data_IF_637119274060
#
_entry.id   IF_637119274060
#
_cell.length_a   1.000
_cell.length_b   1.000
_cell.length_c   1.000
_cell.angle_alpha   90.00
_cell.angle_beta   90.00
_cell.angle_gamma   90.00
#
_symmetry.space_group_name_H-M   'P 1'
#
loop_
_entity.id
_entity.type
_entity.pdbx_description
1 polymer ?
#
# COMPACT_ATOMS: atom_id res chain seq x y z
N UNK A 1 5.79 11.20 9.71
CA UNK A 1 6.64 10.11 10.01
C UNK A 1 6.44 9.43 8.24
N UNK A 2 5.57 8.83 7.19
CA UNK A 2 5.47 8.58 5.98
C UNK A 2 7.04 9.67 5.24
N UNK A 3 7.02 10.55 5.56
CA UNK A 3 8.38 11.54 4.62
C UNK A 3 9.45 11.52 5.62
N UNK A 4 9.77 11.09 7.06
CA UNK A 4 10.61 10.88 7.47
C UNK A 4 11.29 9.83 7.13
N UNK A 5 10.33 8.36 6.79
CA UNK A 5 10.92 7.11 6.59
C UNK A 5 11.51 7.24 4.82
N UNK A 6 10.77 7.67 4.34
CA UNK A 6 11.74 7.91 2.65
C UNK A 6 13.04 8.86 2.43
N UNK A 7 12.86 9.88 3.44
CA UNK A 7 14.31 10.80 3.17
C UNK A 7 15.38 10.03 3.30
N UNK A 8 15.67 9.06 3.91
CA UNK A 8 16.91 8.15 4.25
C UNK A 8 17.14 7.72 2.62
N UNK A 9 16.16 6.99 2.41
CA UNK A 9 16.27 6.16 0.61
C UNK A 9 17.12 7.22 0.02
N UNK A 10 16.04 8.95 -0.17
CA UNK A 10 16.57 10.03 -1.15
C UNK A 10 17.79 10.34 -1.46
N UNK A 11 17.97 10.59 0.29
CA UNK A 11 19.30 10.81 0.55
C UNK A 11 20.30 10.19 0.33
N UNK A 12 20.88 8.98 0.19
CA UNK A 12 21.45 8.12 -0.38
C UNK A 12 21.88 7.78 -1.94
N UNK A 13 20.17 7.47 -2.21
CA UNK A 13 20.57 7.21 -4.03
C UNK A 13 20.60 8.63 -4.50
N UNK A 14 20.50 10.02 -4.16
CA UNK A 14 20.72 11.23 -4.71
C UNK A 14 22.59 11.00 -4.85
N UNK A 15 23.06 10.91 -3.85
CA UNK A 15 24.68 10.35 -3.56
C UNK A 15 25.41 9.63 -4.19
N UNK A 16 24.71 8.21 -4.30
CA UNK A 16 25.19 7.22 -4.83
C UNK A 16 24.66 6.09 -5.72
N UNK A 17 24.99 5.45 -6.38
CA UNK A 17 24.27 4.48 -7.38
C UNK A 17 24.36 3.48 -6.74
N UNK A 18 23.30 2.91 -6.11
CA UNK A 18 23.36 2.01 -5.48
C UNK A 18 22.65 0.79 -6.07
N UNK A 19 23.04 0.04 -6.38
CA UNK A 19 22.48 -1.67 -6.95
C UNK A 19 22.52 -2.81 -5.59
N UNK A 20 21.04 -3.44 -5.98
CA UNK A 20 20.85 -4.12 -4.97
C UNK A 20 19.63 -3.62 -3.69
N UNK A 21 19.32 -2.55 -3.49
CA UNK A 21 18.38 -2.10 -2.84
C UNK A 21 18.89 -1.69 -1.32
N UNK A 22 17.95 -2.06 -0.50
CA UNK A 22 18.26 -1.68 0.87
C UNK A 22 19.30 -3.05 1.46
N UNK A 23 19.75 -3.68 1.18
CA UNK A 23 20.61 -4.90 1.27
C UNK A 23 22.27 -4.17 1.28
N UNK A 24 22.58 -3.72 0.35
CA UNK A 24 23.69 -3.08 -0.03
C UNK A 24 23.73 -1.65 0.41
N UNK A 25 22.50 -0.66 0.47
CA UNK A 25 22.83 0.37 1.38
C UNK A 25 23.35 0.29 2.58
N UNK A 26 23.19 -0.86 3.30
CA UNK A 26 22.76 -1.20 4.80
C UNK A 26 24.75 -1.66 4.94
N UNK A 27 24.73 -2.29 3.31
CA UNK A 27 26.30 -3.09 3.60
C UNK A 27 26.91 -1.88 3.37
N UNK A 28 26.61 -0.59 2.66
CA UNK A 28 27.92 -0.11 2.74
C UNK A 28 28.21 1.37 3.73
N UNK A 29 27.06 1.43 4.88
CA UNK A 29 27.08 1.94 5.65
C UNK A 29 27.53 1.84 7.32
N UNK A 30 26.64 0.68 7.51
CA UNK A 30 26.83 -0.05 8.72
C UNK A 30 27.68 -1.64 8.79
N UNK A 31 28.10 -1.93 7.74
CA UNK A 31 28.97 -3.08 7.25
C UNK A 31 28.43 -4.08 7.52
N UNK A 32 28.90 -5.47 7.04
CA UNK A 32 28.53 -6.67 6.83
C UNK A 32 27.48 -7.32 8.29
N UNK A 33 27.78 -6.81 9.75
CA UNK A 33 27.28 -7.81 10.77
C UNK A 33 25.23 -7.00 10.71
N UNK A 34 25.34 -5.66 10.01
CA UNK A 34 23.83 -5.19 10.55
C UNK A 34 23.54 -5.88 8.93
N UNK A 35 24.09 -6.03 7.87
CA UNK A 35 23.82 -6.41 7.04
C UNK A 35 23.14 -7.67 6.60
N UNK A 36 23.35 -8.44 7.78
CA UNK A 36 22.94 -9.73 8.20
C UNK A 36 21.94 -9.65 8.80
N UNK A 37 21.59 -8.95 9.80
CA UNK A 37 20.09 -8.73 10.44
C UNK A 37 19.16 -8.17 9.27
N UNK A 38 19.81 -7.06 8.89
CA UNK A 38 18.58 -6.78 7.66
C UNK A 38 18.30 -7.96 6.68
N UNK A 39 19.23 -8.93 6.38
CA UNK A 39 18.89 -10.16 5.45
C UNK A 39 17.58 -10.97 6.33
N UNK A 40 17.66 -10.98 7.23
CA UNK A 40 16.51 -11.62 8.40
C UNK A 40 15.57 -10.99 8.36
N UNK A 41 15.66 -10.06 8.43
CA UNK A 41 14.37 -9.13 8.75
C UNK A 41 13.65 -9.05 7.16
N UNK A 42 14.39 -8.89 6.48
CA UNK A 42 13.97 -8.84 4.71
C UNK A 42 12.94 -10.35 4.41
N UNK A 43 13.58 -11.52 4.98
CA UNK A 43 13.09 -12.93 5.22
C UNK A 43 11.78 -13.11 5.86
N UNK A 44 11.98 -12.49 7.10
CA UNK A 44 10.43 -12.14 8.00
C UNK A 44 9.52 -11.34 7.08
N UNK A 45 9.72 -10.47 6.61
CA UNK A 45 8.82 -9.27 5.97
C UNK A 45 8.37 -10.03 4.96
N UNK A 46 8.70 -10.91 4.25
CA UNK A 46 7.96 -11.44 3.12
C UNK A 46 7.15 -12.72 3.19
N UNK A 47 6.92 -13.05 5.02
CA UNK A 47 6.15 -13.54 5.62
C UNK A 47 4.81 -12.84 5.35
N UNK A 48 4.85 -11.79 5.20
CA UNK A 48 3.18 -10.53 5.70
C UNK A 48 2.98 -10.89 3.48
N UNK A 49 3.40 -11.25 2.70
CA UNK A 49 2.77 -12.13 1.45
C UNK A 49 1.38 -12.62 1.85
N UNK A 50 1.52 -13.41 2.87
CA UNK A 50 0.27 -13.87 3.62
C UNK A 50 -1.10 -13.48 3.32
N UNK A 51 -0.66 -11.78 4.37
CA UNK A 51 -1.37 -10.77 4.69
C UNK A 51 -2.40 -10.29 3.20
N UNK A 52 -1.29 -10.00 2.30
CA UNK A 52 -1.75 -9.38 0.44
C UNK A 52 -3.29 -10.60 0.24
N UNK A 53 -2.65 -12.04 0.06
CA UNK A 53 -3.51 -12.85 -0.08
C UNK A 53 -4.86 -13.22 0.62
N UNK A 54 -4.86 -13.33 1.86
CA UNK A 54 -5.98 -13.29 2.68
C UNK A 54 -6.72 -11.61 2.53
N UNK A 55 -6.01 -10.35 2.50
CA UNK A 55 -6.84 -9.59 2.20
C UNK A 55 -7.86 -9.63 0.60
N UNK A 56 -6.79 -9.92 -0.22
CA UNK A 56 -7.21 -9.91 -2.00
C UNK A 56 -8.80 -11.19 -1.58
N UNK A 57 -8.09 -12.01 -0.81
CA UNK A 57 -9.79 -13.33 -0.60
C UNK A 57 -10.90 -12.82 0.31
N UNK A 58 -10.47 -11.74 0.88
CA UNK A 58 -11.65 -11.36 1.94
C UNK A 58 -12.16 -10.14 1.29
N UNK A 59 -11.55 -9.80 -0.25
CA UNK A 59 -12.73 -9.09 -1.17
C UNK A 59 -13.25 -9.58 -1.83
N UNK A 60 -12.87 -10.92 -2.54
CA UNK A 60 -13.87 -11.50 -3.18
C UNK A 60 -14.56 -12.28 -2.83
N UNK A 61 -14.53 -12.96 -1.26
CA UNK A 61 -15.69 -12.79 -0.41
C UNK A 61 -16.61 -11.88 -0.15
N UNK A 62 -16.46 -10.53 0.00
CA UNK A 62 -17.55 -9.95 0.30
C UNK A 62 -18.11 -9.37 -1.21
N UNK A 63 -17.44 -10.42 -1.78
CA UNK A 63 -18.26 -10.02 -3.09
C UNK A 63 -19.12 -11.43 -3.90
N UNK A 64 -18.39 -11.84 -3.70
CA UNK A 64 -19.73 -13.36 -4.03
C UNK A 64 -20.40 -14.27 -3.06
N UNK A 65 -19.86 -13.72 -1.89
CA UNK A 65 -20.77 -14.42 -0.55
C UNK A 65 -19.99 -15.40 -0.66
N UNK A 66 -19.09 -16.09 -1.02
CA UNK A 66 -18.95 -17.78 -0.69
C UNK A 66 -17.82 -17.98 -1.12
N UNK A 67 -17.04 -18.99 -0.39
CA UNK A 67 -15.92 -20.00 -0.53
C UNK A 67 -14.71 -19.74 0.86
N UNK A 68 -13.56 -20.31 1.08
CA UNK A 68 -12.90 -20.05 2.08
C UNK A 68 -11.79 -19.11 1.56
N UNK A 69 -11.50 -18.49 2.53
CA UNK A 69 -10.33 -17.09 2.67
C UNK A 69 -9.42 -17.85 2.47
N UNK A 70 -9.00 -18.93 3.10
CA UNK A 70 -7.71 -19.29 3.58
C UNK A 70 -6.90 -19.94 2.28
N UNK A 71 -8.17 -21.22 1.16
CA UNK A 71 -7.92 -21.76 0.18
C UNK A 71 -7.76 -20.68 -1.40
N UNK A 72 -9.11 -19.59 -1.42
CA UNK A 72 -8.52 -18.56 -2.04
C UNK A 72 -7.76 -17.67 -2.02
N UNK A 73 -6.77 -17.43 -0.85
CA UNK A 73 -5.58 -16.56 -0.85
C UNK A 73 -4.82 -17.49 -1.53
N UNK A 74 -4.65 -18.96 -0.80
CA UNK A 74 -3.82 -19.57 -1.50
C UNK A 74 -3.73 -19.57 -2.72
N UNK A 75 -4.29 -20.08 -3.57
CA UNK A 75 -5.12 -19.85 -4.83
C UNK A 75 -4.03 -18.87 -5.75
N UNK A 76 -4.92 -17.41 -4.81
CA UNK A 76 -4.26 -16.37 -5.71
C UNK A 76 -2.99 -16.51 -5.78
N UNK A 77 -2.64 -15.85 -4.78
CA UNK A 77 -0.94 -16.46 -4.62
C UNK A 77 0.02 -17.28 -5.36
N UNK A 78 -0.56 -18.59 -5.47
CA UNK A 78 -0.27 -19.30 -6.81
C UNK A 78 0.17 -18.53 -7.75
N UNK A 79 -0.79 -18.82 -8.39
CA UNK A 79 -1.38 -17.66 -9.38
C UNK A 79 -0.40 -16.41 -9.77
N UNK A 80 -0.33 -15.24 -9.04
CA UNK A 80 0.71 -14.42 -9.01
C UNK A 80 2.25 -15.14 -9.13
N UNK A 81 2.47 -15.96 -8.32
CA UNK A 81 3.91 -16.69 -8.16
C UNK A 81 4.27 -17.45 -9.64
N UNK A 82 3.21 -18.21 -9.89
CA UNK A 82 3.40 -18.36 -11.57
C UNK A 82 3.61 -17.75 -12.55
N UNK A 83 2.69 -16.57 -12.64
CA UNK A 83 2.87 -15.25 -13.76
C UNK A 83 4.37 -14.86 -13.53
N UNK A 84 4.50 -14.90 -12.64
CA UNK A 84 6.00 -14.34 -11.83
C UNK A 84 7.41 -15.06 -12.72
N UNK A 85 6.92 -16.67 -12.66
CA UNK A 85 7.92 -17.47 -12.81
C UNK A 85 7.93 -17.19 -14.81
N UNK A 86 6.98 -17.12 -15.24
CA UNK A 86 6.46 -16.95 -16.64
C UNK A 86 6.85 -15.90 -17.28
N UNK A 87 6.86 -14.81 -16.82
CA UNK A 87 7.64 -13.64 -17.83
C UNK A 87 7.45 -12.14 -16.92
N UNK A 88 8.87 -11.93 -16.76
CA UNK A 88 8.58 -10.18 -16.08
C UNK A 88 8.25 -9.27 -16.76
N UNK A 89 8.28 -9.49 -17.95
CA UNK A 89 7.92 -8.23 -19.21
C UNK A 89 6.33 -8.11 -19.53
N UNK A 90 5.44 -9.15 -19.05
CA UNK A 90 4.25 -9.16 -19.10
C UNK A 90 3.52 -8.65 -17.62
N UNK A 91 4.27 -9.44 -16.84
CA UNK A 91 4.02 -8.95 -14.90
C UNK A 91 4.04 -7.31 -15.26
N UNK A 92 4.88 -6.60 -15.78
CA UNK A 92 5.09 -5.19 -15.61
C UNK A 92 3.74 -4.41 -15.72
N UNK A 93 3.56 -5.09 -17.49
CA UNK A 93 2.10 -4.39 -18.22
C UNK A 93 0.87 -4.66 -17.51
N UNK A 94 0.93 -5.70 -16.70
CA UNK A 94 -0.32 -6.09 -16.25
C UNK A 94 -0.05 -5.04 -15.01
N UNK A 95 1.20 -4.67 -14.08
CA UNK A 95 0.74 -4.45 -12.99
C UNK A 95 0.66 -2.72 -12.99
N UNK A 96 1.25 -1.90 -14.20
CA UNK A 96 0.80 -0.80 -14.80
C UNK A 96 -0.55 -0.62 -14.72
N UNK A 97 -1.25 -1.47 -15.51
CA UNK A 97 -2.73 -1.71 -15.97
C UNK A 97 -3.27 -1.74 -14.33
N UNK A 98 -3.14 -2.68 -12.80
CA UNK A 98 -3.51 -2.91 -12.46
C UNK A 98 -3.47 -1.17 -11.26
N UNK A 99 -2.48 -0.68 -11.11
CA UNK A 99 -1.99 0.15 -10.56
C UNK A 99 -3.25 1.42 -11.09
N UNK A 100 -3.07 1.65 -12.16
CA UNK A 100 -4.18 3.07 -12.74
C UNK A 100 -5.40 2.23 -12.55
N UNK A 101 -5.79 1.26 -12.51
CA UNK A 101 -7.34 0.54 -12.51
C UNK A 101 -7.73 1.47 -10.95
N UNK A 102 -6.99 1.04 -9.75
CA UNK A 102 -6.79 0.96 -8.89
C UNK A 102 -6.88 2.41 -8.41
N UNK A 103 -5.44 3.05 -8.50
CA UNK A 103 -5.79 4.43 -8.91
C UNK A 103 -7.10 5.19 -9.15
N UNK A 104 -7.63 5.37 -10.06
CA UNK A 104 -9.37 5.38 -10.76
C UNK A 104 -9.85 5.12 -9.52
N UNK A 105 -10.19 3.80 -9.48
CA UNK A 105 -11.48 3.47 -8.19
C UNK A 105 -10.64 4.21 -6.91
N UNK A 106 -9.91 4.25 -6.51
CA UNK A 106 -9.62 5.16 -5.04
C UNK A 106 -9.86 6.46 -5.05
N UNK A 107 -9.74 6.94 -6.33
CA UNK A 107 -10.11 8.48 -6.64
C UNK A 107 -11.92 8.83 -7.03
N UNK A 108 -12.26 8.01 -7.22
CA UNK A 108 -13.54 7.83 -7.44
C UNK A 108 -14.54 7.25 -5.60
N UNK A 109 -13.57 6.65 -5.34
CA UNK A 109 -14.20 6.59 -4.05
C UNK A 109 -14.30 8.09 -3.10
N UNK A 110 -12.69 8.05 -3.67
CA UNK A 110 -12.76 9.54 -2.64
C UNK A 110 -13.56 10.98 -2.94
N UNK A 111 -13.27 11.25 -4.67
CA UNK A 111 -14.42 11.92 -4.80
C UNK A 111 -15.64 11.52 -4.38
N UNK A 112 -16.47 10.84 -4.53
CA UNK A 112 -17.77 10.15 -3.91
C UNK A 112 -18.17 10.57 -2.55
N UNK A 113 -17.05 10.07 -1.85
CA UNK A 113 -17.25 9.40 -0.45
C UNK A 113 -16.85 11.27 0.27
N UNK A 114 -16.40 11.82 -0.11
CA UNK A 114 -16.22 13.24 0.56
C UNK A 114 -17.57 14.29 0.38
N UNK A 115 -18.37 13.77 -0.51
CA UNK A 115 -19.90 14.87 -0.35
C UNK A 115 -20.61 13.93 0.61
N UNK A 116 -20.14 12.79 1.23
CA UNK A 116 -20.92 12.45 2.28
C UNK A 116 -20.73 12.13 3.66
N UNK A 117 -19.40 12.58 3.86
CA UNK A 117 -18.87 13.06 5.03
C UNK A 117 -19.61 14.12 5.77
N UNK A 118 -20.06 13.45 7.40
CA UNK A 118 -20.91 14.30 7.89
C UNK A 118 -20.17 15.50 8.53
N UNK A 119 -21.07 16.35 8.62
CA UNK A 119 -20.13 17.44 9.61
C UNK A 119 -19.96 17.10 10.95
N UNK A 120 -18.92 17.26 11.86
CA UNK A 120 -18.94 17.19 13.14
C UNK A 120 -18.28 15.78 13.35
N UNK A 121 -18.06 14.94 12.20
CA UNK A 121 -17.41 13.70 12.51
C UNK A 121 -15.99 13.52 13.47
N UNK A 122 -15.89 14.60 13.43
CA UNK A 122 -14.24 14.55 14.03
C UNK A 122 -14.75 14.97 15.69
N UNK A 123 -15.35 15.21 15.98
CA UNK A 123 -16.07 16.42 17.53
C UNK A 123 -16.30 14.99 18.58
N UNK A 124 -16.61 13.56 18.30
CA UNK A 124 -16.52 12.87 18.73
C UNK A 124 -15.74 11.71 18.98
N UNK A 125 -15.35 11.48 18.10
CA UNK A 125 -14.31 10.82 17.58
C UNK A 125 -12.87 10.19 17.37
N UNK A 126 -12.50 12.11 17.45
CA UNK A 126 -10.95 12.44 17.14
C UNK A 126 -10.04 11.97 17.94
N UNK A 127 -9.49 11.08 17.62
CA UNK A 127 -8.34 10.87 18.93
C UNK A 127 -8.78 9.92 19.83
N UNK A 128 -9.77 8.73 19.62
CA UNK A 128 -10.21 7.64 20.50
C UNK A 128 -9.04 6.94 20.95
N UNK A 129 -7.95 6.60 20.43
CA UNK A 129 -6.45 5.74 20.65
C UNK A 129 -5.63 7.12 21.69
N UNK A 130 -6.12 8.08 21.55
CA UNK A 130 -4.67 9.19 22.26
C UNK A 130 -3.66 9.11 20.87
N UNK A 131 -2.64 9.59 21.86
CA UNK A 131 -1.42 9.88 21.72
C UNK A 131 -0.79 8.42 21.06
N UNK A 132 -0.91 7.66 21.96
CA UNK A 132 -0.69 6.22 21.61
C UNK A 132 -0.81 5.31 20.19
N UNK A 133 -2.48 5.75 20.24
CA UNK A 133 -2.98 5.62 19.33
C UNK A 133 -2.34 6.35 17.99
N UNK A 134 -2.07 7.26 17.71
CA UNK A 134 -1.98 8.11 16.53
C UNK A 134 -0.39 7.41 16.45
N UNK A 135 0.35 7.29 17.42
CA UNK A 135 1.91 7.02 16.96
C UNK A 135 1.75 5.43 16.36
N UNK A 136 0.90 4.38 16.95
CA UNK A 136 0.70 3.08 16.53
C UNK A 136 0.04 3.05 14.78
N UNK A 137 -1.13 3.93 14.60
CA UNK A 137 -1.72 4.39 13.23
C UNK A 137 -0.33 4.82 12.42
N UNK A 138 0.10 5.62 12.62
CA UNK A 138 1.43 6.54 12.05
C UNK A 138 2.68 5.51 11.88
N UNK A 139 2.41 4.49 12.45
CA UNK A 139 3.35 3.24 12.38
C UNK A 139 2.83 2.18 11.49
N UNK A 140 2.03 1.74 11.05
CA UNK A 140 0.77 1.16 10.78
C UNK A 140 1.38 1.50 8.87
N UNK A 141 0.87 3.08 9.02
CA UNK A 141 0.92 4.19 7.48
C UNK A 141 2.17 3.80 7.20
N UNK A 142 3.32 3.40 7.73
CA UNK A 142 4.75 3.53 7.17
C UNK A 142 5.04 2.03 6.46
N UNK A 143 4.07 1.01 6.70
CA UNK A 143 4.51 -0.42 6.42
C UNK A 143 3.41 -0.56 4.56
N UNK A 144 2.21 0.53 4.80
CA UNK A 144 1.63 0.84 3.50
C UNK A 144 2.13 1.89 2.37
N UNK A 145 3.03 2.43 2.96
CA UNK A 145 4.20 3.61 2.16
C UNK A 145 5.43 2.81 2.07
N UNK A 146 5.87 1.84 2.37
CA UNK A 146 7.04 1.17 2.44
C UNK A 146 7.69 0.98 0.60
N UNK A 147 6.89 0.86 0.05
CA UNK A 147 7.25 1.08 -1.23
C UNK A 147 8.75 1.93 -2.11
N UNK A 148 8.65 2.97 -1.39
CA UNK A 148 10.25 3.32 -1.36
C UNK A 148 11.39 2.80 -1.02
N UNK A 149 11.55 1.94 -0.23
CA UNK A 149 12.64 0.94 -0.13
C UNK A 149 12.70 0.22 -1.45
N UNK A 150 11.65 -0.31 -1.83
CA UNK A 150 11.59 -1.33 -3.25
C UNK A 150 12.06 -0.58 -4.25
N UNK A 151 11.54 0.80 -4.86
CA UNK A 151 12.35 1.55 -5.85
C UNK A 151 13.87 1.50 -6.10
N UNK A 152 14.31 1.35 -5.01
CA UNK A 152 16.49 1.53 -4.39
C UNK A 152 16.68 0.69 -5.68
N UNK A 153 16.22 -0.39 -5.05
CA UNK A 153 16.44 -1.61 -6.03
C UNK A 153 16.43 -1.38 -7.80
N UNK A 154 16.10 -0.73 -8.26
CA UNK A 154 15.36 -0.24 -9.45
C UNK A 154 16.83 0.76 -10.04
N UNK A 155 17.29 0.98 -9.70
CA UNK A 155 18.51 2.05 -9.27
C UNK A 155 19.54 1.48 -10.44
N UNK A 156 20.00 0.37 -10.64
CA UNK A 156 20.57 -0.01 -11.87
C UNK A 156 19.70 0.39 -13.43
N UNK A 157 18.84 0.18 -13.23
CA UNK A 157 17.90 0.27 -14.19
C UNK A 157 17.62 1.63 -15.24
N UNK A 158 17.85 2.62 -14.30
CA UNK A 158 17.56 4.20 -14.49
C UNK A 158 18.48 4.59 -15.13
N UNK A 159 18.30 5.54 -16.31
CA UNK A 159 19.15 6.69 -16.56
C UNK A 159 20.30 7.44 -16.18
N UNK A 160 19.29 8.19 -15.35
CA UNK A 160 19.77 9.19 -13.66
C UNK A 160 19.20 8.62 -12.89
N UNK A 161 20.19 7.83 -12.31
CA UNK A 161 19.59 7.19 -11.28
C UNK A 161 19.53 7.44 -9.60
N UNK A 162 20.38 9.01 -9.65
CA UNK A 162 20.87 10.05 -8.67
C UNK A 162 19.70 11.10 -8.48
N UNK A 163 19.36 11.13 -9.51
CA UNK A 163 18.16 11.80 -9.95
C UNK A 163 16.62 11.79 -9.95
N UNK A 164 16.50 10.29 -10.71
CA UNK A 164 14.83 9.72 -11.12
C UNK A 164 14.65 8.83 -10.02
N UNK A 165 15.38 8.47 -9.49
CA UNK A 165 14.99 7.72 -8.25
C UNK A 165 14.40 8.52 -7.09
N UNK A 166 15.29 9.16 -6.41
CA UNK A 166 15.34 9.85 -5.34
C UNK A 166 13.72 11.56 -5.66
N UNK A 167 13.42 11.53 -7.00
CA UNK A 167 12.07 12.71 -7.40
C UNK A 167 11.41 11.20 -7.83
N UNK A 168 11.28 9.79 -8.08
CA UNK A 168 9.99 9.26 -8.13
C UNK A 168 9.78 8.82 -6.86
N UNK A 169 10.80 8.68 -5.71
CA UNK A 169 10.32 8.21 -4.48
C UNK A 169 9.56 9.53 -3.32
N UNK A 170 10.21 10.50 -3.50
CA UNK A 170 9.39 11.90 -3.40
C UNK A 170 7.91 11.79 -3.89
N UNK A 171 7.67 11.84 -4.81
CA UNK A 171 6.48 12.15 -5.87
C UNK A 171 5.21 11.29 -5.60
N UNK A 172 5.74 9.85 -5.55
CA UNK A 172 5.11 8.91 -5.37
C UNK A 172 4.77 8.85 -3.85
N UNK A 173 5.61 8.67 -2.97
CA UNK A 173 5.73 8.62 -1.25
C UNK A 173 4.42 9.94 -1.30
N UNK A 174 4.11 11.45 -1.56
CA UNK A 174 3.22 12.55 -1.41
C UNK A 174 1.87 12.27 -2.11
N UNK A 175 2.00 11.71 -3.20
CA UNK A 175 0.94 11.10 -3.84
C UNK A 175 0.25 10.24 -3.20
N UNK A 176 0.75 9.10 -2.99
CA UNK A 176 0.00 8.15 -1.90
C UNK A 176 -0.45 8.34 -0.72
N UNK A 177 0.33 9.32 0.19
CA UNK A 177 0.17 9.92 1.51
C UNK A 177 -1.04 10.61 1.26
N UNK A 178 -1.41 11.56 0.08
CA UNK A 178 -2.40 12.52 0.06
C UNK A 178 -3.65 11.71 -0.06
N UNK A 179 -3.68 10.70 -1.30
CA UNK A 179 -4.27 9.98 -1.42
C UNK A 179 -5.07 9.26 -0.08
N UNK A 180 -4.49 8.49 0.86
CA UNK A 180 -4.80 7.88 1.87
C UNK A 180 -5.37 8.72 2.75
N UNK A 181 -4.70 9.70 3.02
CA UNK A 181 -5.56 10.97 4.19
C UNK A 181 -7.12 11.17 3.69
N UNK A 182 -6.77 11.74 2.38
CA UNK A 182 -8.10 11.78 1.35
C UNK A 182 -9.59 10.26 2.40
N UNK A 183 -8.75 9.86 1.77
CA UNK A 183 -9.81 8.45 1.79
C UNK A 183 -9.24 7.59 3.57
N UNK A 184 -8.87 8.43 4.29
CA UNK A 184 -9.13 8.09 5.78
C UNK A 184 -10.55 8.63 6.07
N UNK A 185 -9.93 10.38 6.00
CA UNK A 185 -10.97 10.86 5.87
C UNK A 185 -12.60 10.33 5.38
N UNK A 186 -12.69 10.28 4.49
CA UNK A 186 -13.76 9.78 3.92
C UNK A 186 -14.40 8.48 4.58
N UNK A 187 -13.36 6.99 4.91
CA UNK A 187 -13.47 6.28 5.72
C UNK A 187 -14.34 6.49 7.03
N UNK A 188 -13.71 7.61 7.60
CA UNK A 188 -13.87 8.04 9.18
C UNK A 188 -15.33 8.84 9.16
N UNK A 189 -15.51 10.09 8.28
CA UNK A 189 -16.56 10.40 7.97
C UNK A 189 -18.10 10.10 7.80
N UNK A 190 -17.77 9.09 6.65
CA UNK A 190 -19.36 8.40 6.69
C UNK A 190 -19.85 7.50 7.07
N UNK A 191 -18.65 6.51 8.00
CA UNK A 191 -19.80 5.73 8.92
C UNK A 191 -19.01 5.94 10.41
N UNK A 192 -19.44 5.59 11.35
CA UNK A 192 -18.78 5.67 12.81
C UNK A 192 -17.18 5.04 13.28
N UNK A 193 -16.49 4.78 13.41
CA UNK A 193 -15.56 3.70 13.51
C UNK A 193 -15.40 2.60 14.04
N UNK A 194 -16.16 2.60 14.96
CA UNK A 194 -16.60 1.73 15.51
C UNK A 194 -17.42 0.10 14.30
N UNK A 195 -17.79 0.53 13.26
CA UNK A 195 -18.41 0.14 11.95
C UNK A 195 -17.45 -0.12 10.60
N UNK A 196 -15.93 0.66 10.97
CA UNK A 196 -14.98 0.36 9.54
C UNK A 196 -13.90 0.20 10.52
N UNK A 197 -13.75 -0.04 11.55
CA UNK A 197 -12.57 -0.36 12.66
C UNK A 197 -12.23 -1.90 12.18
N UNK A 198 -11.14 -2.91 11.76
CA UNK A 198 -11.33 -3.55 11.20
C UNK A 198 -11.88 -4.50 9.62
N UNK A 199 -12.87 -3.74 9.24
CA UNK A 199 -13.61 -3.94 8.07
C UNK A 199 -12.95 -3.54 6.91
N UNK A 200 -12.85 -3.92 5.72
CA UNK A 200 -12.76 -3.55 4.20
C UNK A 200 -13.14 -2.58 3.86
N UNK A 201 -12.59 -1.23 3.18
CA UNK A 201 -13.24 -0.48 2.20
C UNK A 201 -14.62 -0.52 1.60
N UNK A 202 -14.88 -1.38 1.51
CA UNK A 202 -15.67 -2.34 0.89
C UNK A 202 -16.78 -1.97 1.68
N UNK A 203 -17.45 -1.60 2.62
CA UNK A 203 -18.18 -1.58 3.56
C UNK A 203 -18.86 -0.02 3.32
N UNK A 204 -17.62 0.63 3.82
CA UNK A 204 -17.99 2.25 3.27
C UNK A 204 -18.45 2.65 1.54
N UNK A 205 -17.60 1.89 1.06
CA UNK A 205 -17.94 2.18 -0.69
C UNK A 205 -19.50 1.62 -1.36
N UNK A 206 -19.75 0.31 -0.55
CA UNK A 206 -21.12 -0.14 -0.79
C UNK A 206 -22.72 1.04 -0.58
N UNK A 207 -22.08 2.39 0.56
CA UNK A 207 -22.92 3.08 0.53
C UNK A 207 -22.72 4.36 -0.15
N UNK A 208 -21.46 4.79 -0.23
CA UNK A 208 -21.29 5.93 -1.10
C UNK A 208 -21.44 5.72 -2.56
N UNK A 209 -20.87 4.54 -3.06
CA UNK A 209 -20.93 4.26 -4.62
C UNK A 209 -22.09 3.76 -5.11
N UNK A 210 -22.27 4.39 -6.31
CA UNK A 210 -23.41 3.59 -7.46
C UNK A 210 -23.25 2.31 -7.48
N UNK A 211 -24.35 1.23 -7.75
CA UNK A 211 -23.93 0.09 -8.04
C UNK A 211 -22.49 -0.74 -9.10
N UNK A 212 -22.64 0.33 -10.34
CA UNK A 212 -21.69 -0.09 -11.19
C UNK A 212 -20.46 0.23 -10.81
N UNK A 213 -19.99 1.53 -10.36
CA UNK A 213 -19.05 1.84 -9.63
C UNK A 213 -18.56 0.66 -8.40
N UNK A 214 -19.15 0.45 -7.51
CA UNK A 214 -19.00 -0.44 -6.14
C UNK A 214 -18.43 -1.94 -7.07
N UNK A 215 -18.80 -2.40 -8.15
CA UNK A 215 -18.45 -3.51 -8.67
C UNK A 215 -17.25 -3.10 -8.96
N UNK A 216 -16.74 -1.72 -9.73
CA UNK A 216 -15.70 -1.77 -9.83
C UNK A 216 -14.30 -1.43 -9.32
N UNK A 217 -14.93 -0.67 -8.15
CA UNK A 217 -14.14 -0.58 -6.81
C UNK A 217 -13.69 -2.13 -6.29
N UNK A 218 -14.64 -2.80 -6.05
CA UNK A 218 -14.40 -4.05 -5.63
C UNK A 218 -13.44 -5.32 -6.08
N UNK A 219 -13.57 -5.34 -7.81
CA UNK A 219 -12.67 -6.01 -8.57
C UNK A 219 -11.47 -4.98 -8.58
N UNK A 220 -11.18 -3.92 -8.41
CA UNK A 220 -9.67 -3.43 -8.34
C UNK A 220 -9.43 -3.68 -6.69
N UNK A 221 -10.30 -4.00 -5.57
CA UNK A 221 -9.36 -4.33 -4.64
C UNK A 221 -9.52 -5.31 -4.31
N UNK A 222 -9.71 -5.85 -5.24
CA UNK A 222 -9.22 -7.73 -5.09
C UNK A 222 -8.14 -7.64 -5.73
N UNK A 223 -7.83 -6.72 -7.13
CA UNK A 223 -6.74 -7.33 -7.62
C UNK A 223 -5.22 -6.83 -7.07
#
# INVERSE_FOLDING_TARGET
IVVGYALPYVLICSTARVKGGTYTMIGMLAGTKLTGVQCIMNILGNLGLGMYGLSLASYFMSFFGFGNQKVIALIAVTIFYLLNVFGIDKMAKAQNAIVLMLSIALGLFAAFGIVHVQPGYMDHDFMTGGWLGLLQAGALMTNAVAGASMITALSGEAKNPTRDIPMVIITATLAVAALYSVIAVVAAGVLPVDQVAGENLSVVAKIILPKPLYVFFMVCGAM
#
